data_IF_772599250012
#
_entry.id   IF_772599250012
#
_cell.length_a   1.000
_cell.length_b   1.000
_cell.length_c   1.000
_cell.angle_alpha   90.00
_cell.angle_beta   90.00
_cell.angle_gamma   90.00
#
_symmetry.space_group_name_H-M   'P 1'
#
loop_
_entity.id
_entity.type
_entity.pdbx_description
1 polymer ?
#
# COMPACT_ATOMS: atom_id res chain seq x y z
N UNK A 1 11.46 -18.89 -0.72
CA UNK A 1 10.42 -18.91 -2.46
C UNK A 1 11.22 -18.72 -3.41
N UNK A 2 10.64 -19.40 -4.32
CA UNK A 2 10.86 -18.38 -6.20
C UNK A 2 10.38 -17.66 -6.60
N UNK A 3 11.47 -16.32 -6.60
CA UNK A 3 10.80 -15.35 -7.07
C UNK A 3 10.65 -14.97 -8.51
N UNK A 4 9.04 -15.05 -9.02
CA UNK A 4 8.70 -15.01 -10.00
C UNK A 4 8.43 -13.93 -10.83
N UNK A 5 8.91 -12.95 -12.09
CA UNK A 5 8.57 -11.89 -12.65
C UNK A 5 6.65 -12.02 -12.71
N UNK A 6 6.27 -10.98 -12.47
CA UNK A 6 4.75 -11.29 -13.11
C UNK A 6 4.68 -9.72 -14.49
N UNK A 7 3.90 -10.62 -15.34
CA UNK A 7 4.47 -9.52 -16.47
C UNK A 7 2.54 -8.98 -16.52
N UNK A 8 2.01 -7.99 -16.63
CA UNK A 8 0.37 -7.44 -16.85
C UNK A 8 0.63 -6.86 -18.15
N UNK A 9 -0.48 -7.41 -18.73
CA UNK A 9 -0.58 -6.70 -19.94
C UNK A 9 -2.06 -6.15 -19.69
N UNK A 10 -2.91 -5.00 -20.73
CA UNK A 10 -3.78 -4.37 -21.00
C UNK A 10 -3.66 -4.26 -22.50
N UNK A 11 -5.15 -4.55 -23.17
CA UNK A 11 -5.40 -4.53 -24.16
C UNK A 11 -7.06 -3.46 -24.56
N UNK A 12 -6.39 -2.14 -24.88
CA UNK A 12 -8.10 -1.06 -24.79
C UNK A 12 -7.80 -0.31 -26.19
N UNK A 13 -9.09 -0.55 -26.87
CA UNK A 13 -9.53 0.66 -28.10
C UNK A 13 -9.25 1.66 -28.19
N UNK A 14 -8.06 2.14 -28.00
CA UNK A 14 -7.84 3.82 -27.90
C UNK A 14 -7.28 4.76 -28.89
N UNK A 15 -8.31 5.39 -29.33
CA UNK A 15 -6.96 6.75 -29.93
C UNK A 15 -5.95 7.25 -29.80
N UNK A 16 -5.41 7.20 -30.38
CA UNK A 16 -4.04 7.88 -30.08
C UNK A 16 -3.48 9.03 -29.68
N UNK A 17 -4.78 10.14 -30.26
CA UNK A 17 -5.20 12.09 -29.40
C UNK A 17 -5.22 11.61 -28.17
N UNK A 18 -5.72 10.33 -27.35
CA UNK A 18 -6.38 10.36 -25.97
C UNK A 18 -4.90 10.38 -24.90
N UNK A 19 -3.84 9.51 -25.49
CA UNK A 19 -2.31 9.06 -24.74
C UNK A 19 -2.02 10.38 -24.18
N UNK A 20 -2.24 11.63 -24.45
CA UNK A 20 -1.65 12.63 -23.53
C UNK A 20 -0.35 12.18 -22.59
N UNK A 21 -1.53 11.04 -21.69
CA UNK A 21 -1.04 11.28 -20.59
C UNK A 21 -0.44 9.74 -20.30
N UNK A 22 -0.26 9.31 -21.05
CA UNK A 22 -0.11 7.57 -21.33
C UNK A 22 0.66 7.27 -20.17
N UNK A 23 1.89 8.23 -19.75
CA UNK A 23 3.22 7.51 -18.53
C UNK A 23 2.54 7.74 -17.27
N UNK A 24 1.60 8.56 -17.10
CA UNK A 24 1.25 9.05 -15.46
C UNK A 24 -0.33 7.91 -15.33
N UNK A 25 -0.74 7.39 -16.57
CA UNK A 25 -2.05 6.20 -16.35
C UNK A 25 -0.98 5.22 -16.42
N UNK A 26 0.27 4.74 -16.70
CA UNK A 26 1.02 3.42 -16.53
C UNK A 26 1.49 3.59 -15.20
N UNK A 27 1.45 4.57 -14.95
CA UNK A 27 2.12 4.89 -13.52
C UNK A 27 0.80 4.70 -12.36
N UNK A 28 -0.33 4.63 -12.70
CA UNK A 28 -1.00 4.73 -11.62
C UNK A 28 -1.73 3.30 -12.09
N UNK A 29 -1.90 3.07 -12.83
CA UNK A 29 -2.07 1.34 -13.11
C UNK A 29 -1.52 0.30 -12.31
N UNK A 30 0.09 0.81 -12.52
CA UNK A 30 0.96 -0.29 -11.58
C UNK A 30 0.86 0.23 -9.84
N UNK A 31 0.62 1.31 -9.53
CA UNK A 31 0.69 1.86 -8.51
C UNK A 31 -0.72 1.32 -7.83
N UNK A 32 -2.02 0.94 -8.52
CA UNK A 32 -3.49 0.59 -8.25
C UNK A 32 -2.97 -0.91 -7.82
N UNK A 33 -2.26 -1.43 -8.65
CA UNK A 33 -1.92 -2.53 -8.64
C UNK A 33 -1.05 -3.13 -7.59
N UNK A 34 -0.11 -2.84 -6.70
CA UNK A 34 0.65 -2.90 -5.70
C UNK A 34 -0.05 -2.70 -4.66
N UNK A 35 -1.31 -1.18 -4.83
CA UNK A 35 -2.22 -1.19 -3.24
C UNK A 35 -3.17 -2.01 -3.34
N UNK A 36 -3.47 -2.74 -4.40
CA UNK A 36 -4.54 -3.90 -4.24
C UNK A 36 -3.63 -5.38 -3.09
N UNK A 37 -2.54 -5.73 -3.51
CA UNK A 37 -2.07 -6.61 -2.78
C UNK A 37 -1.56 -6.07 -1.56
N UNK A 38 -1.26 -4.72 -1.08
CA UNK A 38 -1.32 -4.36 -0.43
C UNK A 38 -2.62 -4.79 0.89
N UNK A 39 -3.86 -3.76 0.30
CA UNK A 39 -4.71 -4.42 0.57
C UNK A 39 -5.26 -5.59 1.16
N UNK A 40 -5.14 -6.56 0.33
CA UNK A 40 -5.24 -7.63 0.89
C UNK A 40 -5.00 -8.58 1.24
N UNK A 41 -3.48 -7.72 2.07
CA UNK A 41 -2.37 -8.64 2.87
C UNK A 41 -1.66 -9.24 1.84
N UNK A 42 -1.24 -9.32 0.95
CA UNK A 42 -0.63 -10.56 0.12
C UNK A 42 0.50 -10.04 -0.02
N UNK A 43 0.98 -8.34 0.03
CA UNK A 43 2.35 -8.22 0.48
C UNK A 43 2.40 -7.08 1.85
N UNK A 44 3.53 -6.57 2.50
CA UNK A 44 3.54 -5.99 3.14
C UNK A 44 3.81 -4.36 3.08
N UNK A 45 3.70 -3.78 3.78
CA UNK A 45 4.04 -1.78 3.17
C UNK A 45 5.71 -1.75 2.98
N UNK A 46 6.71 -2.81 3.58
CA UNK A 46 7.67 -2.39 3.36
C UNK A 46 8.06 -3.09 2.18
N UNK A 47 7.35 -4.04 1.61
CA UNK A 47 7.39 -4.54 0.39
C UNK A 47 6.95 -3.56 -1.14
N UNK A 48 5.60 -3.41 -0.57
CA UNK A 48 4.86 -2.12 -1.30
C UNK A 48 5.80 -1.27 -1.80
N UNK A 49 6.47 -0.43 -1.03
CA UNK A 49 7.35 0.68 -0.99
C UNK A 49 8.65 0.19 -1.95
N UNK A 50 8.99 -0.63 -1.60
CA UNK A 50 10.39 -1.21 -2.75
C UNK A 50 9.65 -1.73 -3.99
N UNK A 51 8.53 -2.04 -4.32
CA UNK A 51 8.08 -1.74 -5.71
C UNK A 51 7.64 -0.85 -6.47
N UNK A 52 6.99 -0.04 -5.45
CA UNK A 52 6.79 0.98 -5.85
C UNK A 52 8.38 2.05 -6.35
N UNK A 53 9.22 1.57 -5.76
CA UNK A 53 10.42 2.10 -5.31
C UNK A 53 10.23 3.86 -5.16
N UNK A 54 9.47 4.00 -3.65
CA UNK A 54 9.38 4.86 -3.02
C UNK A 54 9.31 4.73 -1.78
N UNK A 55 9.69 6.02 -0.78
CA UNK A 55 9.70 6.20 0.47
C UNK A 55 8.91 5.58 1.33
N UNK A 56 9.40 5.03 3.01
CA UNK A 56 8.10 4.50 3.73
C UNK A 56 6.81 6.05 3.83
N UNK A 57 7.48 6.92 3.70
CA UNK A 57 6.84 7.97 4.20
C UNK A 57 5.57 7.91 3.15
N UNK A 58 6.14 7.99 2.01
CA UNK A 58 5.47 8.22 1.03
C UNK A 58 4.12 7.31 0.59
N UNK A 59 4.78 6.16 0.75
CA UNK A 59 4.23 5.08 0.88
C UNK A 59 3.18 5.38 1.99
N UNK A 60 2.97 5.71 3.20
CA UNK A 60 1.90 6.52 4.34
C UNK A 60 0.92 6.92 3.50
N UNK A 61 1.56 8.15 2.59
CA UNK A 61 0.48 9.10 2.45
C UNK A 61 -0.59 8.50 0.65
N UNK A 62 0.06 7.35 0.43
CA UNK A 62 -0.54 7.05 -0.73
C UNK A 62 -1.60 5.82 0.14
N UNK A 63 -1.18 5.58 1.03
CA UNK A 63 -1.82 4.33 1.77
C UNK A 63 -3.20 5.33 2.34
N UNK A 64 -3.03 6.56 2.76
CA UNK A 64 -3.79 7.04 3.80
C UNK A 64 -4.87 7.88 2.61
N UNK A 65 -4.13 8.20 1.19
CA UNK A 65 -5.36 8.27 0.07
C UNK A 65 -6.07 6.89 -0.46
N UNK A 66 -5.30 6.33 -0.69
CA UNK A 66 -6.12 4.81 -1.05
C UNK A 66 -7.32 4.51 0.39
N UNK A 67 -7.34 4.50 1.46
CA UNK A 67 -7.79 4.56 2.40
C UNK A 67 -7.65 2.88 2.92
N UNK A 68 -6.05 2.54 2.88
CA UNK A 68 -5.71 1.46 3.24
C UNK A 68 -5.01 1.68 4.71
N UNK A 69 -5.78 0.44 5.55
CA UNK A 69 -5.25 1.14 7.33
C UNK A 69 -3.78 0.43 7.02
N UNK A 70 -2.95 0.81 8.22
CA UNK A 70 -2.13 -0.01 8.81
C UNK A 70 -2.04 -1.20 9.44
N UNK A 71 -3.24 -0.82 10.26
CA UNK A 71 -3.94 -1.55 11.21
C UNK A 71 -4.71 -2.60 11.09
N UNK A 72 -5.00 -3.95 11.22
CA UNK A 72 -5.73 -4.62 10.56
C UNK A 72 -7.72 -4.20 11.21
N UNK A 73 -8.32 -5.09 11.20
CA UNK A 73 -9.85 -4.67 11.51
C UNK A 73 -9.98 -5.40 12.97
N UNK A 74 -9.39 -5.83 13.62
CA UNK A 74 -9.12 -6.40 15.08
C UNK A 74 -8.44 -5.34 15.86
N UNK A 75 -7.90 -4.36 15.56
CA UNK A 75 -7.27 -2.99 16.48
C UNK A 75 -8.53 -2.23 16.70
N UNK A 76 -8.89 -1.99 17.95
CA UNK A 76 -10.06 -1.24 18.12
C UNK A 76 -9.45 -0.05 18.91
N UNK A 77 -10.22 1.39 19.11
CA UNK A 77 -9.16 2.51 20.03
C UNK A 77 -9.05 1.66 21.12
N UNK A 78 -10.40 1.31 21.88
CA UNK A 78 -10.14 0.42 23.12
C UNK A 78 -9.16 -0.34 23.47
N UNK A 79 -8.84 -1.57 22.70
CA UNK A 79 -7.68 -2.27 23.09
C UNK A 79 -6.22 -1.25 23.01
N UNK A 80 -6.40 -0.58 21.52
CA UNK A 80 -4.97 -0.03 21.73
C UNK A 80 -4.58 0.95 22.76
N UNK A 81 -5.82 1.35 23.42
CA UNK A 81 -5.79 2.35 24.79
C UNK A 81 -5.27 1.68 26.01
N UNK A 82 -5.84 0.33 25.98
CA UNK A 82 -4.90 -0.71 26.96
C UNK A 82 -4.21 -1.04 26.79
N UNK A 83 -3.41 -1.62 25.57
CA UNK A 83 -2.37 -2.26 25.48
C UNK A 83 -1.37 -0.44 25.80
N UNK A 84 -1.67 0.04 25.32
CA UNK A 84 -0.90 1.72 25.42
C UNK A 84 -0.58 1.77 27.27
N UNK A 85 -1.54 1.59 28.43
CA UNK A 85 -1.96 1.65 29.57
C UNK A 85 -1.03 0.76 30.24
N UNK A 86 -0.83 -0.39 29.82
CA UNK A 86 -0.29 -1.68 30.15
C UNK A 86 1.19 -1.27 30.03
N UNK A 87 1.77 -1.19 28.72
CA UNK A 87 3.24 -0.96 28.38
C UNK A 87 3.59 0.51 29.32
N UNK A 88 3.11 1.63 29.55
CA UNK A 88 3.14 2.83 30.27
C UNK A 88 3.75 2.32 31.54
N UNK A 89 2.99 1.27 32.67
CA UNK A 89 2.84 0.90 33.70
C UNK A 89 4.33 -0.33 33.68
N UNK A 90 4.66 -0.67 32.86
CA UNK A 90 5.91 -1.44 32.76
C UNK A 90 7.34 -0.02 32.37
N UNK A 91 7.35 0.86 32.15
CA UNK A 91 8.12 1.74 32.08
C UNK A 91 8.08 2.95 33.34
N UNK A 92 7.17 2.87 34.35
CA UNK A 92 7.26 3.55 35.93
C UNK A 92 7.92 2.51 36.67
N UNK A 93 9.21 2.71 36.57
CA UNK A 93 10.22 1.66 37.42
C UNK A 93 10.59 2.97 38.45
#
# INVERSE_FOLDING_TARGET
MVKRELEVRFTLPLDEVLLKHKVDAEHKAREAFVLELLRQGDISAGRAARLLNISRWDLSELMYEAGISAFDDSLTAEALDAEVKSALKDFDV
#
